data_IF_224418881774
#
_entry.id   IF_224418881774
#
_cell.length_a   1.000
_cell.length_b   1.000
_cell.length_c   1.000
_cell.angle_alpha   90.00
_cell.angle_beta   90.00
_cell.angle_gamma   90.00
#
_symmetry.space_group_name_H-M   'P 1'
#
loop_
_entity.id
_entity.type
_entity.pdbx_description
1 polymer ?
#
# COMPACT_ATOMS: atom_id res chain seq x y z
N UNK A 1 -12.68 45.81 12.57
CA UNK A 1 -12.32 44.53 12.75
C UNK A 1 -12.24 43.66 11.28
N UNK A 2 -13.37 44.11 10.31
CA UNK A 2 -13.86 43.38 9.04
C UNK A 2 -12.17 43.24 8.06
N UNK A 3 -11.08 44.71 8.15
CA UNK A 3 -10.22 44.92 7.18
C UNK A 3 -9.52 43.54 7.72
N UNK A 4 -9.02 43.33 9.03
CA UNK A 4 -7.58 42.65 9.07
C UNK A 4 -8.22 41.12 9.03
N UNK A 5 -9.56 40.63 9.01
CA UNK A 5 -9.73 39.64 8.80
C UNK A 5 -10.15 38.60 6.84
N UNK A 6 -10.34 40.15 6.48
CA UNK A 6 -10.06 40.10 5.19
C UNK A 6 -8.36 39.61 4.28
N UNK A 7 -7.33 40.51 4.97
CA UNK A 7 -5.93 40.27 4.53
C UNK A 7 -5.49 39.10 5.09
N UNK A 8 -5.55 38.45 6.21
CA UNK A 8 -5.20 37.31 7.22
C UNK A 8 -6.07 36.38 5.98
N UNK A 9 -7.34 36.05 5.73
CA UNK A 9 -8.21 35.57 4.41
C UNK A 9 -7.40 35.72 3.03
N UNK A 10 -6.83 36.40 2.69
CA UNK A 10 -6.39 36.83 1.26
C UNK A 10 -4.78 35.78 1.33
N UNK A 11 -4.44 36.27 2.32
CA UNK A 11 -2.86 35.65 2.86
C UNK A 11 -3.05 34.20 2.97
N UNK A 12 -3.96 33.45 3.93
CA UNK A 12 -4.43 31.98 4.06
C UNK A 12 -4.53 31.63 2.36
N UNK A 13 -5.69 32.15 1.56
CA UNK A 13 -5.73 31.84 0.45
C UNK A 13 -4.61 31.43 -0.84
N UNK A 14 -3.85 32.69 -0.88
CA UNK A 14 -2.55 32.85 -1.47
C UNK A 14 -1.75 31.74 -0.81
N UNK A 15 -1.43 31.51 0.22
CA UNK A 15 -0.47 30.46 0.93
C UNK A 15 -0.68 29.20 0.45
N UNK A 16 -2.43 28.57 0.34
CA UNK A 16 -3.28 27.38 0.01
C UNK A 16 -2.98 27.60 -1.57
N UNK A 17 -2.99 28.53 -2.31
CA UNK A 17 -2.91 27.75 -3.85
C UNK A 17 -1.10 28.01 -4.27
N UNK A 18 -0.03 28.12 -3.07
CA UNK A 18 1.06 28.20 -3.70
C UNK A 18 1.47 26.72 -3.11
N UNK A 19 1.03 26.20 -2.39
CA UNK A 19 1.33 24.79 -1.39
C UNK A 19 0.71 24.12 -1.89
N UNK A 20 -0.82 24.22 -2.57
CA UNK A 20 -1.49 22.97 -2.83
C UNK A 20 -1.14 22.42 -4.66
N UNK A 21 0.03 23.19 -5.51
CA UNK A 21 0.41 22.60 -6.64
C UNK A 21 1.74 22.06 -5.94
N UNK A 22 2.64 22.41 -5.32
CA UNK A 22 3.70 21.52 -4.55
C UNK A 22 3.09 20.52 -3.93
N UNK A 23 2.47 19.99 -3.08
CA UNK A 23 1.40 18.88 -2.28
C UNK A 23 1.35 17.75 -3.65
N UNK A 24 0.67 18.59 -4.95
CA UNK A 24 0.15 17.03 -6.24
C UNK A 24 1.13 17.20 -6.83
N UNK A 25 2.32 18.22 -6.51
CA UNK A 25 3.29 17.58 -7.49
C UNK A 25 4.11 16.33 -6.83
N UNK A 26 4.37 16.61 -5.50
CA UNK A 26 5.20 15.76 -4.56
C UNK A 26 4.15 14.11 -4.53
N UNK A 27 2.73 14.06 -4.33
CA UNK A 27 2.12 13.00 -4.38
C UNK A 27 2.33 12.38 -5.99
N UNK A 28 2.36 13.05 -7.09
CA UNK A 28 2.45 12.54 -8.08
C UNK A 28 3.62 11.67 -8.59
N UNK A 29 4.82 12.72 -8.07
CA UNK A 29 6.17 12.03 -8.10
C UNK A 29 6.64 10.58 -7.14
N UNK A 30 5.83 10.96 -5.86
CA UNK A 30 5.45 9.40 -5.30
C UNK A 30 4.70 8.17 -5.76
N UNK A 31 3.95 8.84 -6.12
CA UNK A 31 2.88 7.48 -6.65
C UNK A 31 4.27 6.98 -8.50
N UNK A 32 4.59 7.62 -8.91
CA UNK A 32 5.40 7.28 -10.00
C UNK A 32 6.82 6.05 -9.50
N UNK A 33 7.62 6.75 -8.50
CA UNK A 33 8.39 6.15 -7.67
C UNK A 33 7.92 5.26 -7.18
N UNK A 34 6.96 4.67 -6.63
CA UNK A 34 6.28 3.31 -5.92
C UNK A 34 5.87 2.26 -6.88
N UNK A 35 5.40 2.74 -7.82
CA UNK A 35 5.15 2.30 -9.40
C UNK A 35 6.44 1.46 -9.39
N UNK A 36 7.35 2.26 -9.58
CA UNK A 36 8.63 1.53 -10.38
C UNK A 36 9.27 1.04 -9.97
N UNK A 37 9.57 1.31 -8.62
CA UNK A 37 10.42 0.82 -7.27
C UNK A 37 10.01 -0.87 -7.55
N UNK A 38 11.10 -1.85 -7.32
CA UNK A 38 11.19 -3.60 -7.81
C UNK A 38 10.47 -4.00 -6.03
N UNK A 39 9.95 -4.64 -5.97
CA UNK A 39 9.40 -5.42 -4.48
C UNK A 39 10.64 -6.20 -3.99
N UNK A 40 10.73 -6.02 -2.31
CA UNK A 40 11.57 -5.86 -1.69
C UNK A 40 11.24 -7.54 -1.26
N UNK A 41 12.71 -7.75 -0.94
CA UNK A 41 12.51 -9.79 -0.09
C UNK A 41 11.86 -9.19 1.13
N UNK A 42 10.60 -9.93 1.66
CA UNK A 42 10.36 -9.66 2.98
C UNK A 42 11.30 -10.08 4.03
N UNK A 43 11.13 -8.45 5.10
CA UNK A 43 12.47 -9.29 6.17
C UNK A 43 11.75 -10.11 6.98
N UNK A 44 13.07 -11.01 7.59
CA UNK A 44 12.54 -12.06 8.86
C UNK A 44 12.00 -11.46 9.94
N UNK A 45 12.16 -10.05 9.96
CA UNK A 45 11.52 -9.53 11.34
C UNK A 45 10.55 -8.30 11.28
N UNK A 46 9.21 -8.51 11.71
CA UNK A 46 8.54 -7.25 11.75
C UNK A 46 8.93 -6.06 11.36
N UNK A 47 8.83 -5.50 10.69
CA UNK A 47 9.22 -3.61 10.02
C UNK A 47 8.39 -2.94 12.02
N UNK A 48 8.77 -1.94 12.22
CA UNK A 48 8.31 -1.27 13.26
C UNK A 48 7.12 0.10 12.54
N UNK A 49 8.05 0.19 11.21
CA UNK A 49 7.65 1.04 10.59
C UNK A 49 8.17 0.86 9.55
N UNK A 50 7.56 0.92 8.37
CA UNK A 50 7.97 -0.01 6.90
C UNK A 50 7.28 1.30 5.79
N UNK A 51 8.35 1.97 4.99
CA UNK A 51 7.72 3.44 4.31
C UNK A 51 8.25 2.35 2.61
N UNK A 52 6.87 2.96 1.82
CA UNK A 52 6.72 2.56 0.87
C UNK A 52 6.27 0.70 0.49
N UNK A 53 5.55 0.04 1.27
CA UNK A 53 5.98 -1.47 1.45
C UNK A 53 5.68 -1.80 -0.02
N UNK A 54 6.21 -2.89 -0.06
CA UNK A 54 6.31 -3.32 -1.54
C UNK A 54 7.23 -4.77 -1.42
N UNK A 55 6.36 -6.13 -1.26
CA UNK A 55 7.03 -7.24 -0.61
C UNK A 55 7.08 -8.08 -1.24
N UNK A 56 8.17 -9.23 -1.94
CA UNK A 56 8.31 -10.57 -2.95
C UNK A 56 8.76 -11.51 -1.87
N UNK A 57 7.83 -12.98 -1.52
CA UNK A 57 8.06 -13.67 -0.34
C UNK A 57 8.30 -15.04 -1.58
N UNK A 58 9.37 -15.58 -1.53
CA UNK A 58 9.88 -16.50 -2.41
C UNK A 58 9.85 -17.78 -1.13
N UNK A 59 10.18 -19.17 -1.84
CA UNK A 59 10.07 -20.22 -1.55
C UNK A 59 8.65 -20.72 -0.83
N UNK A 60 7.68 -20.44 -1.79
CA UNK A 60 5.89 -20.71 -1.53
C UNK A 60 5.89 -22.01 -2.66
N UNK A 61 4.93 -22.36 -2.02
CA UNK A 61 3.93 -23.27 -2.83
C UNK A 61 3.17 -22.85 -3.41
N UNK A 62 2.74 -22.72 -4.81
CA UNK A 62 1.84 -22.02 -5.20
C UNK A 62 -0.01 -22.06 -4.92
N UNK A 63 -0.54 -23.51 -4.86
CA UNK A 63 -1.59 -24.34 -4.27
C UNK A 63 -1.77 -23.50 -2.65
N UNK A 64 -0.56 -23.35 -1.52
CA UNK A 64 -1.51 -23.22 -0.29
C UNK A 64 -1.68 -21.79 -0.20
N UNK A 65 -0.86 -21.31 -1.29
CA UNK A 65 -0.85 -19.08 -1.30
C UNK A 65 -2.29 -19.47 -2.07
N UNK A 66 -2.64 -20.07 -2.87
CA UNK A 66 -4.04 -19.77 -3.38
C UNK A 66 -5.40 -19.40 -2.62
N UNK A 67 -4.88 -20.80 -1.88
CA UNK A 67 -5.91 -21.14 -0.89
C UNK A 67 -5.98 -19.94 0.28
N UNK A 68 -4.76 -19.72 0.76
CA UNK A 68 -4.64 -18.36 1.84
C UNK A 68 -5.32 -17.45 1.30
N UNK A 69 -5.13 -17.01 -0.09
CA UNK A 69 -5.49 -15.56 -0.74
C UNK A 69 -7.53 -15.41 -0.28
N UNK A 70 -7.52 -16.79 -1.06
CA UNK A 70 -8.95 -16.99 -0.80
C UNK A 70 -9.72 -16.95 -0.13
N UNK A 71 -9.32 -17.41 1.59
CA UNK A 71 -9.77 -17.60 2.78
C UNK A 71 -9.42 -16.16 3.06
N UNK A 72 -8.49 -15.31 2.94
CA UNK A 72 -8.15 -14.08 3.03
C UNK A 72 -8.99 -12.90 2.52
N UNK A 73 -10.13 -13.20 1.58
CA UNK A 73 -10.95 -12.23 1.13
C UNK A 73 -10.37 -11.39 -0.33
N UNK A 74 -9.01 -12.16 -1.21
CA UNK A 74 -8.68 -12.07 -2.32
C UNK A 74 -9.62 -12.63 -3.41
N UNK A 75 -9.51 -11.63 -4.73
CA UNK A 75 -10.62 -12.45 -5.38
C UNK A 75 -9.33 -12.07 -6.97
N UNK A 76 -9.57 -13.19 -7.42
CA UNK A 76 -8.63 -13.30 -8.54
C UNK A 76 -9.33 -12.45 -9.35
N UNK A 77 -8.27 -11.67 -10.43
CA UNK A 77 -9.03 -10.97 -11.70
C UNK A 77 -8.38 -11.23 -13.29
N UNK A 78 -7.56 -12.17 -13.16
CA UNK A 78 -6.49 -12.63 -13.67
C UNK A 78 -5.35 -13.36 -13.61
N UNK A 79 -4.93 -14.03 -14.48
CA UNK A 79 -4.07 -15.14 -14.29
C UNK A 79 -2.67 -15.13 -13.64
N UNK A 80 -2.82 -15.53 -12.50
CA UNK A 80 -1.62 -15.38 -11.31
C UNK A 80 -2.31 -14.11 -10.34
N UNK A 81 -3.00 -13.01 -10.87
CA UNK A 81 -3.29 -11.91 -9.90
C UNK A 81 -4.52 -11.56 -9.53
N UNK A 82 -4.09 -11.56 -7.98
CA UNK A 82 -5.55 -11.32 -6.78
C UNK A 82 -5.38 -10.29 -6.69
N UNK A 83 -6.58 -9.19 -6.25
CA UNK A 83 -7.45 -8.14 -5.71
C UNK A 83 -8.07 -7.84 -4.36
N UNK A 84 -7.47 -7.37 -3.70
CA UNK A 84 -8.62 -7.27 -1.92
C UNK A 84 -8.72 -5.92 -2.03
N UNK A 85 -10.27 -5.31 -2.39
CA UNK A 85 -10.94 -4.17 -2.18
C UNK A 85 -10.91 -3.75 -0.49
N UNK A 86 -11.24 -2.22 -0.38
CA UNK A 86 -11.47 -1.76 1.03
C UNK A 86 -12.14 -2.84 1.78
N UNK A 87 -11.69 -3.12 3.54
CA UNK A 87 -12.84 -4.08 3.71
C UNK A 87 -12.51 -3.04 5.45
N UNK A 88 -13.46 -2.79 5.89
CA UNK A 88 -13.57 -2.00 7.10
C UNK A 88 -13.25 -2.57 8.14
N UNK A 89 -12.67 -2.63 9.09
CA UNK A 89 -12.09 -2.94 10.76
C UNK A 89 -10.57 -2.45 10.78
N UNK A 90 -10.27 -3.36 11.96
CA UNK A 90 -8.75 -3.14 12.69
C UNK A 90 -7.45 -3.35 12.51
N UNK A 91 -6.95 -2.99 10.78
CA UNK A 91 -5.79 -3.05 9.92
C UNK A 91 -6.15 -1.44 9.18
N UNK A 92 -5.09 -0.70 9.60
CA UNK A 92 -4.65 0.60 8.37
C UNK A 92 -4.53 0.03 6.63
N UNK A 93 -4.21 -0.83 6.45
CA UNK A 93 -4.07 -1.23 5.08
C UNK A 93 -5.46 -1.83 4.74
N UNK A 94 -6.69 -1.60 5.18
CA UNK A 94 -8.26 -2.00 5.12
C UNK A 94 -8.83 -1.32 3.94
N UNK A 95 -7.82 0.07 3.69
CA UNK A 95 -8.53 1.13 3.24
C UNK A 95 -7.96 1.31 1.91
N UNK A 96 -7.15 0.31 1.26
CA UNK A 96 -6.34 0.99 -0.15
C UNK A 96 -6.40 -1.14 -0.87
N UNK A 97 -6.60 -0.47 -2.14
CA UNK A 97 -6.64 -2.15 -2.50
C UNK A 97 -5.54 -2.33 -2.52
N UNK A 98 -5.49 -3.84 -2.15
CA UNK A 98 -3.94 -4.89 -2.65
C UNK A 98 -4.13 -5.38 -3.98
N UNK A 99 -2.81 -5.44 -4.43
CA UNK A 99 -2.59 -6.57 -5.71
C UNK A 99 -1.40 -7.36 -4.97
N UNK A 100 -1.77 -8.61 -5.02
CA UNK A 100 -1.21 -9.68 -5.43
C UNK A 100 -0.37 -10.14 -6.56
N UNK A 101 0.48 -10.64 -7.35
CA UNK A 101 0.91 -11.24 -7.72
C UNK A 101 1.66 -12.95 -7.96
N UNK A 102 0.95 -13.96 -7.85
CA UNK A 102 0.97 -14.86 -7.81
C UNK A 102 2.10 -15.64 -9.16
N UNK A 103 3.23 -16.15 -8.77
CA UNK A 103 3.75 -17.02 -9.62
C UNK A 103 4.11 -18.68 -8.81
N UNK A 104 4.86 -19.85 -9.31
CA UNK A 104 4.93 -20.60 -9.27
C UNK A 104 5.70 -21.23 -7.81
N UNK A 105 6.70 -20.59 -7.11
CA UNK A 105 7.58 -20.16 -6.37
C UNK A 105 7.82 -18.97 -5.71
N UNK A 106 6.75 -18.12 -6.15
CA UNK A 106 6.91 -16.44 -5.51
C UNK A 106 5.54 -15.97 -5.64
N UNK A 107 5.32 -14.74 -4.38
CA UNK A 107 4.66 -13.87 -4.83
C UNK A 107 4.87 -12.74 -4.22
N UNK A 108 4.48 -11.53 -5.29
CA UNK A 108 4.55 -10.19 -4.84
C UNK A 108 3.00 -9.72 -4.51
N UNK A 109 3.52 -8.63 -3.25
CA UNK A 109 2.09 -8.17 -2.97
C UNK A 109 2.39 -6.58 -2.34
N UNK A 110 1.50 -5.47 -2.90
CA UNK A 110 1.81 -4.08 -2.72
C UNK A 110 0.48 -3.60 -3.09
N UNK A 111 0.05 -2.03 -2.94
CA UNK A 111 -0.74 -1.42 -3.30
C UNK A 111 -1.52 -1.56 -5.21
N UNK A 112 -2.45 -2.20 -5.19
CA UNK A 112 -3.13 -2.19 -6.64
C UNK A 112 -3.29 -1.24 -7.04
N UNK A 113 -3.54 0.46 -6.58
CA UNK A 113 -3.87 1.59 -6.84
C UNK A 113 -2.97 2.62 -6.48
N UNK A 114 -4.02 3.37 -5.35
CA UNK A 114 -3.17 4.13 -4.08
C UNK A 114 -1.61 3.86 -3.72
N UNK A 115 -0.31 4.26 -3.74
CA UNK A 115 0.56 4.20 -2.85
C UNK A 115 0.35 3.90 -1.48
N UNK A 116 0.76 2.65 -0.54
CA UNK A 116 1.04 2.82 1.12
C UNK A 116 2.48 3.71 1.23
N UNK A 117 2.74 5.13 1.42
CA UNK A 117 3.47 5.86 1.62
C UNK A 117 4.20 4.81 3.31
N UNK A 118 3.07 4.64 4.27
CA UNK A 118 3.72 4.05 5.18
C UNK A 118 3.28 2.90 5.69
N UNK A 119 3.31 2.36 6.43
CA UNK A 119 2.17 1.14 7.45
C UNK A 119 3.06 1.00 8.72
N UNK A 120 2.65 0.08 9.58
CA UNK A 120 3.23 0.07 10.83
C UNK A 120 3.28 -1.95 10.92
N UNK A 121 4.30 -2.30 9.66
CA UNK A 121 4.25 -3.76 9.55
C UNK A 121 2.87 -4.45 8.84
N UNK A 122 1.66 -3.97 9.03
CA UNK A 122 0.63 -4.45 8.34
C UNK A 122 1.14 -5.33 7.61
N UNK A 123 1.10 -4.85 6.64
CA UNK A 123 1.29 -5.32 4.97
C UNK A 123 2.28 -6.63 4.84
N UNK A 124 3.58 -6.47 5.80
CA UNK A 124 4.66 -7.31 6.28
C UNK A 124 3.82 -8.78 6.78
N UNK A 125 2.38 -8.88 8.25
CA UNK A 125 1.90 -9.33 8.77
C UNK A 125 1.02 -10.20 7.52
N UNK A 126 0.16 -9.64 6.88
CA UNK A 126 -0.21 -9.94 5.33
C UNK A 126 0.26 -11.32 4.71
N UNK A 127 1.35 -10.08 4.59
CA UNK A 127 2.35 -10.83 3.25
C UNK A 127 3.06 -12.52 3.95
N UNK A 128 3.05 -12.63 5.59
CA UNK A 128 3.58 -13.95 5.98
C UNK A 128 2.05 -14.38 6.14
N UNK A 129 0.89 -14.04 6.51
CA UNK A 129 -0.41 -14.81 6.54
C UNK A 129 -0.72 -15.74 4.97
N UNK A 130 -0.33 -14.86 3.79
CA UNK A 130 -0.85 -15.31 2.63
C UNK A 130 0.13 -16.37 2.41
N UNK A 131 1.69 -16.13 3.12
CA UNK A 131 2.68 -17.21 3.08
C UNK A 131 2.72 -18.40 3.55
N UNK A 132 1.37 -18.47 4.70
CA UNK A 132 1.31 -19.56 5.62
C UNK A 132 2.34 -19.52 6.52
N UNK A 133 3.04 -18.61 6.74
CA UNK A 133 4.24 -17.86 8.00
C UNK A 133 3.83 -17.51 9.40
N UNK A 134 2.68 -18.07 9.69
CA UNK A 134 1.91 -17.19 10.84
C UNK A 134 3.04 -17.68 12.21
N UNK A 135 3.54 -16.74 13.09
CA UNK A 135 3.87 -16.55 13.94
C UNK A 135 2.70 -16.71 14.64
#
# INVERSE_FOLDING_TARGET
MTDLAYYVGVAVLQALLYCMPIVIFICVVMYFYYQRRPYKKIPARKPFIAFLPKYRVEGIEADNVKANLDKLGFKKIEDGTYVRGKIFGEFSIKYIKLKVILSDNYFQIGAGGSPIAFDTGDLWKLANSIAGRDE
#
